data_IF_291045653092
#
_entry.id   IF_291045653092
#
_cell.length_a   1.000
_cell.length_b   1.000
_cell.length_c   1.000
_cell.angle_alpha   90.00
_cell.angle_beta   90.00
_cell.angle_gamma   90.00
#
_symmetry.space_group_name_H-M   'P 1'
#
loop_
_entity.id
_entity.type
_entity.pdbx_description
1 polymer ?
#
# COMPACT_ATOMS: atom_id res chain seq x y z
N UNK A 1 -18.25 -18.50 -1.25
CA UNK A 1 -17.02 -18.90 -0.32
C UNK A 1 -16.87 -20.77 -0.66
N UNK A 2 -15.45 -20.81 -0.76
CA UNK A 2 -14.98 -21.80 -0.57
C UNK A 2 -14.19 -22.36 0.27
N UNK A 3 -14.12 -21.81 1.35
CA UNK A 3 -13.39 -22.25 2.61
C UNK A 3 -13.40 -21.42 3.39
N UNK A 4 -12.83 -21.45 4.52
CA UNK A 4 -12.40 -19.93 5.60
C UNK A 4 -11.71 -19.39 5.33
N UNK A 5 -12.16 -17.61 6.29
CA UNK A 5 -11.67 -16.72 5.85
C UNK A 5 -11.25 -16.28 7.08
N UNK A 6 -9.83 -15.45 7.82
CA UNK A 6 -9.30 -15.44 8.34
C UNK A 6 -9.54 -13.24 8.00
N UNK A 7 -10.16 -12.29 9.00
CA UNK A 7 -9.86 -11.02 9.31
C UNK A 7 -9.33 -10.40 10.55
N UNK A 8 -7.70 -9.93 9.83
CA UNK A 8 -6.88 -9.45 10.96
C UNK A 8 -7.09 -7.87 10.82
N UNK A 9 -7.46 -7.54 12.23
CA UNK A 9 -7.66 -6.31 12.32
C UNK A 9 -6.17 -5.09 13.80
N UNK A 10 -6.27 -4.09 13.28
CA UNK A 10 -5.35 -3.19 13.67
C UNK A 10 -5.92 -3.25 15.43
N UNK A 11 -4.99 -3.37 16.43
CA UNK A 11 -5.18 -2.87 17.51
C UNK A 11 -4.86 -0.94 18.10
N UNK A 12 -4.28 -0.17 16.98
CA UNK A 12 -4.59 0.91 17.05
C UNK A 12 -5.33 1.58 16.60
N UNK A 13 -5.77 2.98 17.11
CA UNK A 13 -6.64 3.79 16.60
C UNK A 13 -6.15 4.23 15.32
N UNK A 14 -7.09 4.24 14.47
CA UNK A 14 -7.03 4.33 13.09
C UNK A 14 -7.73 5.68 12.08
N UNK A 15 -7.16 6.45 11.75
CA UNK A 15 -7.96 7.60 10.88
C UNK A 15 -8.66 7.02 9.54
N UNK A 16 -10.67 7.70 10.05
CA UNK A 16 -11.58 6.99 8.91
C UNK A 16 -10.86 7.16 8.04
N UNK A 17 -10.46 6.52 7.24
CA UNK A 17 -10.31 6.97 5.56
C UNK A 17 -11.75 6.93 4.73
N UNK A 18 -12.16 8.24 4.66
CA UNK A 18 -13.27 8.72 3.76
C UNK A 18 -12.91 7.69 2.05
N UNK A 19 -14.61 6.98 1.88
CA UNK A 19 -14.52 6.32 0.29
C UNK A 19 -15.60 6.51 -0.23
N UNK A 20 -15.63 6.79 -1.41
CA UNK A 20 -16.82 6.70 -2.36
C UNK A 20 -17.37 5.40 -2.59
N UNK A 21 -18.48 5.28 -2.77
CA UNK A 21 -19.35 3.88 -2.93
C UNK A 21 -18.80 3.03 -3.57
N UNK A 22 -17.93 3.48 -4.83
CA UNK A 22 -17.34 2.41 -5.63
C UNK A 22 -15.91 1.79 -5.09
N UNK A 23 -15.50 2.71 -4.34
CA UNK A 23 -14.55 2.08 -3.66
C UNK A 23 -14.70 1.54 -2.86
N UNK A 24 -16.18 1.54 -2.30
CA UNK A 24 -15.98 0.94 -1.02
C UNK A 24 -16.47 -0.94 -1.73
N UNK A 25 -17.10 -0.62 -2.83
CA UNK A 25 -17.72 -1.84 -3.83
C UNK A 25 -16.16 -2.98 -4.30
N UNK A 26 -15.04 -2.12 -4.61
CA UNK A 26 -13.54 -2.36 -4.84
C UNK A 26 -13.07 -2.93 -4.11
N UNK A 27 -13.17 -2.87 -2.80
CA UNK A 27 -12.93 -3.60 -1.59
C UNK A 27 -12.82 -4.83 -1.66
N UNK A 28 -14.29 -5.23 -1.91
CA UNK A 28 -14.22 -6.95 -2.43
C UNK A 28 -13.51 -7.40 -3.23
N UNK A 29 -12.71 -6.53 -4.10
CA UNK A 29 -11.89 -7.21 -4.85
C UNK A 29 -10.22 -7.51 -4.84
N UNK A 30 -10.02 -7.12 -3.12
CA UNK A 30 -8.53 -7.76 -3.00
C UNK A 30 -7.17 -6.04 -3.22
N UNK A 31 -7.89 -5.29 -3.62
CA UNK A 31 -6.63 -4.70 -4.43
C UNK A 31 -7.69 -3.37 -4.95
N UNK A 32 -7.47 -1.67 -4.45
CA UNK A 32 -8.38 -0.76 -5.36
C UNK A 32 -7.72 0.65 -5.42
N UNK A 33 -7.99 0.99 -6.16
CA UNK A 33 -7.34 2.57 -5.97
C UNK A 33 -8.01 3.56 -4.88
N UNK A 34 -7.55 4.23 -3.68
CA UNK A 34 -7.46 4.61 -2.82
C UNK A 34 -7.45 5.90 -2.91
N UNK A 35 -6.33 6.60 -3.78
CA UNK A 35 -6.24 8.05 -3.91
C UNK A 35 -5.41 8.02 -5.64
N UNK A 36 -5.82 8.55 -6.58
CA UNK A 36 -5.84 8.75 -7.65
C UNK A 36 -5.57 9.98 -7.97
N UNK A 37 -4.34 10.53 -9.47
CA UNK A 37 -3.65 11.04 -9.01
C UNK A 37 -4.70 11.78 -10.62
N UNK A 38 -4.09 13.38 -11.57
CA UNK A 38 -4.31 12.92 -12.82
C UNK A 38 -3.41 12.40 -14.04
N UNK A 39 -3.88 11.80 -14.36
CA UNK A 39 -3.43 11.11 -15.73
C UNK A 39 -2.60 10.20 -15.51
N UNK A 40 -1.32 9.76 -16.26
CA UNK A 40 -0.75 8.17 -15.80
C UNK A 40 0.20 8.60 -14.07
N UNK A 41 0.22 7.53 -13.31
CA UNK A 41 1.19 8.06 -12.46
C UNK A 41 2.22 8.09 -12.45
N UNK A 42 3.38 9.09 -11.83
CA UNK A 42 4.94 9.01 -11.27
C UNK A 42 5.16 7.27 -10.39
N UNK A 43 4.46 7.52 -9.78
CA UNK A 43 4.48 6.65 -8.84
C UNK A 43 3.56 5.82 -8.61
N UNK A 44 3.54 5.02 -8.25
CA UNK A 44 2.48 3.89 -6.95
C UNK A 44 3.01 3.20 -5.95
N UNK A 45 2.06 3.62 -4.46
CA UNK A 45 2.23 3.64 -2.79
C UNK A 45 0.56 2.21 -2.83
N UNK A 46 1.45 1.10 -2.70
CA UNK A 46 0.88 0.00 -2.22
C UNK A 46 1.36 -0.34 -0.79
N UNK A 47 -0.14 -0.04 -0.21
CA UNK A 47 -0.39 -0.53 1.20
C UNK A 47 -1.43 -1.23 2.03
N UNK A 48 -1.06 -1.80 3.01
CA UNK A 48 -2.32 -2.26 3.61
C UNK A 48 -2.44 -2.22 4.71
N UNK A 49 -3.67 -2.24 5.76
CA UNK A 49 -3.94 -2.32 6.83
C UNK A 49 -3.66 -1.08 7.60
N UNK A 50 -2.60 -0.82 8.47
CA UNK A 50 -2.21 0.57 9.04
C UNK A 50 -1.68 1.72 8.16
N UNK A 51 -0.78 0.83 7.13
CA UNK A 51 0.13 1.78 6.79
C UNK A 51 -0.68 2.44 5.42
N UNK A 52 -2.06 1.88 5.85
CA UNK A 52 -2.37 3.19 4.51
C UNK A 52 -2.62 4.67 4.75
N UNK A 53 -2.75 4.90 6.27
CA UNK A 53 -2.62 6.52 6.39
C UNK A 53 -1.32 6.97 6.37
N UNK A 54 -0.18 6.13 6.46
CA UNK A 54 1.07 6.56 6.50
C UNK A 54 1.33 6.96 4.53
N UNK A 55 0.50 5.98 3.56
CA UNK A 55 0.82 6.04 1.94
C UNK A 55 -0.13 7.18 1.57
N UNK A 56 -0.90 7.68 2.49
CA UNK A 56 -1.74 8.54 2.12
C UNK A 56 -1.04 10.28 2.47
N UNK A 57 -0.72 9.90 3.54
CA UNK A 57 0.39 11.27 3.99
C UNK A 57 1.40 11.12 3.20
N UNK A 58 2.27 10.14 3.07
CA UNK A 58 3.79 10.42 1.85
C UNK A 58 3.06 10.91 0.82
N UNK A 59 1.83 10.43 -0.23
CA UNK A 59 1.44 11.15 -1.06
C UNK A 59 1.04 12.41 -0.99
N UNK A 60 0.47 12.83 -0.20
CA UNK A 60 0.40 14.48 -0.02
C UNK A 60 1.24 15.11 0.51
N UNK A 61 2.33 14.87 0.94
CA UNK A 61 3.98 15.58 0.72
C UNK A 61 4.69 15.77 -0.39
N UNK A 62 3.97 14.71 -1.08
CA UNK A 62 5.24 14.75 -2.84
C UNK A 62 3.80 15.46 -3.83
N UNK A 63 3.40 16.97 -3.36
CA UNK A 63 2.52 17.39 -4.26
C UNK A 63 3.13 17.76 -5.60
N UNK A 64 4.14 17.54 -5.77
CA UNK A 64 5.07 17.99 -7.25
C UNK A 64 5.06 16.80 -7.74
N UNK A 65 4.76 15.52 -7.62
CA UNK A 65 4.65 14.31 -8.19
C UNK A 65 2.99 13.42 -8.17
N UNK A 66 2.35 13.13 -9.82
CA UNK A 66 1.12 11.99 -9.92
C UNK A 66 1.62 10.91 -8.72
N UNK A 67 1.32 10.82 -7.54
CA UNK A 67 1.02 9.68 -6.35
C UNK A 67 -0.34 8.90 -7.02
N UNK A 68 -0.07 7.62 -6.86
CA UNK A 68 -1.60 7.05 -6.37
C UNK A 68 -1.33 6.42 -5.52
N UNK A 69 -2.06 6.02 -4.57
CA UNK A 69 -1.95 5.46 -3.62
C UNK A 69 -3.62 4.11 -3.51
N UNK A 70 -2.71 2.91 -3.58
CA UNK A 70 -3.27 1.88 -3.45
C UNK A 70 -4.07 1.05 -2.55
N UNK A 71 -5.10 0.76 -1.87
CA UNK A 71 -5.22 0.13 -0.73
C UNK A 71 -5.06 -1.37 -0.89
N UNK A 72 -4.78 -2.57 -0.57
CA UNK A 72 -4.40 -3.52 -0.58
C UNK A 72 -4.85 -4.53 0.43
N UNK A 73 -6.08 -4.56 0.36
CA UNK A 73 -6.74 -5.53 1.98
C UNK A 73 -5.99 -6.99 1.70
N UNK A 74 -6.10 -7.81 0.28
CA UNK A 74 -6.31 -9.23 0.22
C UNK A 74 -5.47 -9.20 -1.19
N UNK A 75 -4.04 -9.93 -0.76
CA UNK A 75 -3.37 -10.47 -2.26
C UNK A 75 -4.34 -11.32 -2.98
N UNK A 76 -4.38 -12.45 -2.13
CA UNK A 76 -4.84 -13.39 -3.18
C UNK A 76 -6.56 -13.14 -3.33
N UNK A 77 -7.32 -12.27 -3.41
CA UNK A 77 -8.43 -11.99 -3.86
C UNK A 77 -7.91 -10.65 -4.75
N UNK A 78 -7.12 -9.94 -5.01
CA UNK A 78 -6.81 -9.49 -5.96
C UNK A 78 -6.09 -9.74 -6.89
N UNK A 79 -4.78 -10.62 -7.11
CA UNK A 79 -4.53 -11.62 -7.62
C UNK A 79 -5.79 -12.52 -8.84
N UNK A 80 -6.24 -13.10 -7.90
CA UNK A 80 -7.68 -13.58 -8.81
C UNK A 80 -8.70 -12.65 -9.95
N UNK A 81 -8.51 -11.44 -9.76
CA UNK A 81 -9.02 -10.41 -10.75
C UNK A 81 -8.22 -10.43 -12.30
N UNK A 82 -9.19 -10.34 -12.98
CA UNK A 82 -9.17 -10.54 -14.78
C UNK A 82 -7.95 -9.57 -14.74
N UNK A 83 -7.15 -9.39 -16.01
CA UNK A 83 -6.07 -8.73 -16.10
C UNK A 83 -6.77 -7.40 -16.33
N UNK A 84 -7.81 -6.83 -16.61
CA UNK A 84 -8.08 -5.41 -17.09
C UNK A 84 -8.24 -4.67 -15.71
N UNK A 85 -8.74 -5.34 -14.82
CA UNK A 85 -8.64 -4.74 -13.25
C UNK A 85 -7.55 -4.38 -12.62
N UNK A 86 -7.00 -5.37 -12.71
CA UNK A 86 -5.35 -5.54 -12.43
C UNK A 86 -4.47 -4.25 -12.79
N UNK A 87 -4.64 -4.14 -14.48
CA UNK A 87 -4.05 -3.27 -14.75
C UNK A 87 -4.72 -1.65 -14.79
N UNK A 88 -6.08 -1.76 -14.42
CA UNK A 88 -6.39 -0.44 -14.35
C UNK A 88 -5.90 -0.13 -12.54
N UNK A 89 -5.66 -1.02 -11.68
CA UNK A 89 -5.12 -0.59 -10.69
C UNK A 89 -3.70 -0.50 -10.16
N UNK A 90 -3.02 -1.08 -10.98
CA UNK A 90 -1.44 -1.68 -11.21
C UNK A 90 -1.10 -1.56 -12.98
N UNK A 91 -1.16 -0.43 -13.43
CA UNK A 91 -0.47 -0.23 -14.58
C UNK A 91 0.96 -0.95 -14.65
N UNK A 92 1.01 -1.84 -15.82
CA UNK A 92 2.46 -2.31 -15.97
C UNK A 92 3.38 -1.31 -16.46
N UNK A 93 2.86 -0.08 -17.04
CA UNK A 93 3.92 1.05 -17.53
C UNK A 93 4.12 1.71 -16.72
N UNK A 94 3.62 1.78 -15.40
CA UNK A 94 4.19 2.52 -14.12
C UNK A 94 5.19 1.75 -13.21
N UNK A 95 6.40 1.48 -13.44
CA UNK A 95 7.60 0.76 -12.75
C UNK A 95 8.27 1.23 -11.19
N UNK A 96 8.16 2.54 -11.17
CA UNK A 96 8.27 3.24 -9.80
C UNK A 96 7.13 2.92 -8.45
N UNK A 97 7.16 1.50 -8.39
CA UNK A 97 5.94 1.26 -6.91
C UNK A 97 7.04 0.79 -5.84
N UNK A 98 6.33 1.52 -4.67
CA UNK A 98 6.54 0.99 -3.43
C UNK A 98 5.72 0.51 -2.33
N UNK A 99 6.05 -0.85 -2.08
CA UNK A 99 4.82 -1.59 -1.13
C UNK A 99 5.26 -1.09 0.38
N UNK A 100 4.24 -0.80 0.91
CA UNK A 100 4.75 -0.70 2.36
C UNK A 100 3.34 -1.50 3.78
N UNK A 101 3.89 -1.67 4.55
CA UNK A 101 3.57 -3.23 5.36
C UNK A 101 4.28 -3.26 6.32
N UNK A 102 4.20 -3.47 7.71
CA UNK A 102 4.64 -3.78 8.95
C UNK A 102 4.63 -5.04 9.27
N UNK A 103 4.95 -5.68 7.98
CA UNK A 103 5.13 -7.39 8.07
C UNK A 103 6.73 -7.97 7.15
N UNK A 104 6.63 -8.88 6.43
CA UNK A 104 8.01 -9.29 5.89
C UNK A 104 7.75 -8.83 4.20
N UNK A 105 8.88 -8.46 3.63
CA UNK A 105 8.77 -8.29 2.59
C UNK A 105 8.65 -8.67 1.29
N UNK A 106 9.20 -10.17 1.14
CA UNK A 106 8.93 -11.34 0.48
C UNK A 106 7.48 -11.08 -0.58
N UNK A 107 6.35 -10.95 0.24
CA UNK A 107 5.24 -10.93 -0.57
C UNK A 107 5.03 -9.87 -1.31
N UNK A 108 5.36 -8.93 -1.58
CA UNK A 108 5.57 -7.31 -1.96
C UNK A 108 6.10 -7.33 -2.91
N UNK A 109 7.04 -8.10 -3.54
CA UNK A 109 8.07 -8.10 -4.69
C UNK A 109 7.60 -8.34 -5.91
N UNK A 110 6.54 -9.30 -6.15
CA UNK A 110 5.52 -9.55 -7.27
C UNK A 110 4.90 -8.31 -7.93
N UNK A 111 4.23 -7.47 -6.45
CA UNK A 111 3.55 -6.07 -7.55
C UNK A 111 4.28 -4.94 -7.16
N UNK A 112 5.53 -4.75 -6.84
CA UNK A 112 6.89 -3.77 -7.12
C UNK A 112 7.73 -4.46 -8.38
N UNK A 113 8.12 -5.11 -8.48
CA UNK A 113 8.99 -5.87 -9.05
C UNK A 113 10.52 -5.27 -8.47
N UNK A 114 11.43 -5.57 -10.16
CA UNK A 114 12.60 -5.34 -9.85
C UNK A 114 13.55 -3.41 -9.27
N UNK A 115 12.19 -3.11 -10.12
CA UNK A 115 12.54 -1.36 -10.55
C UNK A 115 12.07 -0.58 -9.20
N UNK A 116 11.07 -1.59 -8.45
CA UNK A 116 10.45 -1.01 -7.16
C UNK A 116 11.49 -1.11 -5.41
N UNK A 117 10.33 -0.95 -4.66
CA UNK A 117 11.19 -1.13 -3.29
C UNK A 117 10.20 -1.33 -2.23
N UNK A 118 10.29 -1.95 -1.15
CA UNK A 118 9.49 -2.32 -0.48
C UNK A 118 10.05 -2.16 1.10
N UNK A 119 8.79 -0.86 2.16
CA UNK A 119 9.10 -0.54 3.10
C UNK A 119 8.60 -1.22 4.03
N UNK A 120 9.21 -2.72 4.78
CA UNK A 120 9.05 -4.08 5.32
C UNK A 120 9.30 -3.96 6.69
N UNK A 121 9.55 -5.25 7.55
CA UNK A 121 10.32 -5.78 8.49
C UNK A 121 10.69 -7.09 8.17
N UNK A 122 12.19 -7.56 7.92
CA UNK A 122 12.55 -8.80 8.08
C UNK A 122 13.44 -9.12 8.72
N UNK A 123 13.01 -8.93 9.80
CA UNK A 123 13.73 -9.13 11.55
C UNK A 123 12.27 -9.42 12.56
N UNK A 124 12.75 -9.96 13.76
CA UNK A 124 11.74 -10.40 14.78
C UNK A 124 10.75 -8.98 15.51
N UNK A 125 10.19 -8.06 15.34
CA UNK A 125 8.88 -7.16 15.97
C UNK A 125 9.65 -7.05 17.51
N UNK A 126 9.16 -6.05 18.30
CA UNK A 126 9.63 -5.22 19.40
C UNK A 126 8.04 -5.34 20.34
N UNK A 127 7.91 -5.08 21.37
CA UNK A 127 7.13 -5.15 22.54
C UNK A 127 6.84 -3.26 22.83
N UNK A 128 6.56 -2.55 22.20
CA UNK A 128 6.34 -1.26 22.38
C UNK A 128 5.40 -0.18 21.79
N UNK A 129 4.32 0.74 22.45
CA UNK A 129 3.83 2.13 21.76
C UNK A 129 3.79 1.56 20.13
N UNK A 130 2.74 1.83 19.85
CA UNK A 130 2.45 1.35 17.95
C UNK A 130 3.84 2.82 17.48
N UNK A 131 3.07 3.74 17.79
CA UNK A 131 3.84 5.27 17.30
C UNK A 131 5.46 5.09 17.77
N UNK A 132 6.14 4.61 18.15
CA UNK A 132 7.48 4.24 18.67
C UNK A 132 8.06 3.45 18.23
N UNK A 133 7.73 2.28 17.58
CA UNK A 133 7.86 0.86 17.08
C UNK A 133 7.71 1.49 15.32
N UNK A 134 6.73 2.31 14.71
CA UNK A 134 6.75 2.96 13.59
C UNK A 134 8.00 3.61 13.10
N UNK A 135 8.77 4.49 14.38
CA UNK A 135 9.60 5.32 14.51
C UNK A 135 10.99 4.48 14.02
N UNK A 136 10.93 3.51 15.19
CA UNK A 136 12.48 2.56 15.29
C UNK A 136 12.64 1.69 13.91
N UNK A 137 11.42 1.26 13.36
CA UNK A 137 11.41 0.16 11.94
C UNK A 137 11.15 1.53 10.79
N UNK A 138 11.38 2.26 10.59
CA UNK A 138 11.03 3.77 10.02
C UNK A 138 9.94 3.41 9.05
N UNK A 139 8.98 3.45 9.41
CA UNK A 139 7.55 3.30 8.90
C UNK A 139 7.23 5.48 9.22
N UNK A 140 7.55 6.13 8.74
CA UNK A 140 8.05 7.18 8.62
C UNK A 140 7.05 8.09 7.13
N UNK A 141 6.55 9.41 7.80
CA UNK A 141 6.28 9.75 6.17
C UNK A 141 7.52 10.25 5.27
N UNK A 142 8.69 11.04 5.92
CA UNK A 142 9.63 11.23 5.87
C UNK A 142 10.51 10.09 5.01
N UNK A 143 10.55 8.85 5.18
CA UNK A 143 11.24 7.60 4.60
C UNK A 143 10.51 7.04 3.86
N UNK A 144 9.41 7.02 3.59
CA UNK A 144 8.07 6.41 2.27
C UNK A 144 8.41 7.47 1.47
N UNK A 145 8.61 8.73 1.80
CA UNK A 145 8.96 9.79 0.55
C UNK A 145 10.52 9.21 -0.07
N UNK A 146 11.29 9.11 0.83
CA UNK A 146 12.33 9.16 0.59
C UNK A 146 12.58 7.77 -0.32
N UNK A 147 11.79 6.56 0.00
CA UNK A 147 11.23 5.26 -0.47
C UNK A 147 11.27 5.05 -1.83
N UNK A 148 10.03 6.25 -2.25
CA UNK A 148 9.62 6.33 -3.59
C UNK A 148 10.14 7.33 -4.37
N UNK A 149 10.98 8.47 -3.98
CA UNK A 149 11.55 9.01 -4.69
C UNK A 149 13.14 8.10 -5.16
N UNK A 150 13.47 7.38 -4.41
CA UNK A 150 14.52 6.48 -4.80
C UNK A 150 14.27 5.42 -5.77
N UNK A 151 12.69 5.29 -6.43
CA UNK A 151 12.38 4.57 -7.57
C UNK A 151 11.74 5.61 -8.46
N UNK A 152 12.11 6.75 -8.63
CA UNK A 152 11.16 7.28 -9.94
C UNK A 152 12.66 7.67 -10.19
#
# INVERSE_FOLDING_TARGET
RTGPSCLIFSRQNLAHMARTEAQISDIGRGGYVLRDCSGTPDAIIIATGSEVELAVQAAEAMSDKAVRVVSMPSTDVFDAQGEAYRESVLPRAVTARVAVEAAVTDGWWKYVGSNGAVLGIDRFGESAPAGELFKEFGFTVDNLVATVNGVL
#
